data_IF_323926495631
#
_entry.id   IF_323926495631
#
_cell.length_a   1.000
_cell.length_b   1.000
_cell.length_c   1.000
_cell.angle_alpha   90.00
_cell.angle_beta   90.00
_cell.angle_gamma   90.00
#
_symmetry.space_group_name_H-M   'P 1'
#
loop_
_entity.id
_entity.type
_entity.pdbx_description
1 polymer ?
#
# COMPACT_ATOMS: atom_id res chain seq x y z
N UNK A 1 -17.38 -0.26 -15.40
CA UNK A 1 -18.19 -1.70 -14.66
C UNK A 1 -18.92 -1.44 -13.57
N UNK A 2 -20.26 -1.04 -13.65
CA UNK A 2 -20.84 -1.11 -12.52
C UNK A 2 -21.14 -2.00 -11.43
N UNK A 3 -20.65 -1.19 -10.02
CA UNK A 3 -20.90 -1.66 -8.90
C UNK A 3 -22.60 -2.05 -8.74
N UNK A 4 -22.58 -3.79 -8.15
CA UNK A 4 -24.11 -4.43 -7.93
C UNK A 4 -24.47 -3.33 -6.75
N UNK A 5 -25.97 -3.35 -6.66
CA UNK A 5 -26.38 -2.49 -5.55
C UNK A 5 -26.52 -3.30 -4.16
N UNK A 6 -26.18 -4.99 -4.42
CA UNK A 6 -26.42 -5.31 -3.00
C UNK A 6 -24.18 -5.52 -2.44
N UNK A 7 -23.53 -4.51 -3.48
CA UNK A 7 -22.22 -4.25 -2.97
C UNK A 7 -22.13 -2.94 -2.80
N UNK A 8 -22.59 -1.86 -2.88
CA UNK A 8 -22.95 -0.47 -2.39
C UNK A 8 -23.48 -0.71 -1.37
N UNK A 9 -24.42 -1.36 -1.28
CA UNK A 9 -25.61 -1.68 0.11
C UNK A 9 -24.16 -2.24 1.57
N UNK A 10 -23.72 -2.93 1.15
CA UNK A 10 -22.91 -3.97 1.82
C UNK A 10 -21.37 -2.81 2.56
N UNK A 11 -21.31 -1.64 1.53
CA UNK A 11 -20.37 -0.44 2.05
C UNK A 11 -20.93 0.35 3.19
N UNK A 12 -22.71 0.38 3.12
CA UNK A 12 -22.67 1.20 4.52
C UNK A 12 -22.31 0.70 5.67
N UNK A 13 -21.85 0.04 5.46
CA UNK A 13 -21.52 -0.37 7.20
C UNK A 13 -20.33 0.27 7.67
N UNK A 14 -19.62 0.92 6.99
CA UNK A 14 -18.65 1.16 6.50
C UNK A 14 -18.79 3.15 7.08
N UNK A 15 -20.12 3.48 6.42
CA UNK A 15 -20.19 4.87 6.26
C UNK A 15 -18.98 5.92 7.36
N UNK A 16 -19.14 5.79 8.48
CA UNK A 16 -18.86 6.06 9.67
C UNK A 16 -17.33 5.99 9.78
N UNK A 17 -17.02 5.13 9.21
CA UNK A 17 -15.24 4.36 9.35
C UNK A 17 -14.07 5.56 8.86
N UNK A 18 -14.70 6.41 8.34
CA UNK A 18 -14.05 7.38 7.03
C UNK A 18 -14.36 8.83 8.65
N UNK A 19 -13.22 9.40 8.75
CA UNK A 19 -13.46 10.54 10.02
C UNK A 19 -12.70 11.35 9.49
N UNK A 20 -11.23 11.26 8.30
CA UNK A 20 -10.77 12.43 7.82
C UNK A 20 -11.35 12.79 6.26
N UNK A 21 -11.26 14.12 5.74
CA UNK A 21 -11.77 14.36 4.38
C UNK A 21 -10.77 13.29 3.38
N UNK A 22 -11.70 12.45 2.38
CA UNK A 22 -10.83 11.64 1.59
C UNK A 22 -10.93 11.58 0.40
N UNK A 23 -10.23 11.46 -0.78
CA UNK A 23 -10.21 12.49 -2.20
C UNK A 23 -9.02 11.36 -3.15
N UNK A 24 -10.39 10.31 -4.32
CA UNK A 24 -9.91 10.07 -5.31
C UNK A 24 -9.26 11.25 -6.28
N UNK A 25 -8.32 11.05 -6.52
CA UNK A 25 -7.35 12.11 -7.30
C UNK A 25 -7.03 11.45 -8.61
N UNK A 26 -7.65 12.03 -10.02
CA UNK A 26 -7.56 11.11 -10.60
C UNK A 26 -7.04 12.06 -12.29
N UNK A 27 -6.17 11.65 -13.44
CA UNK A 27 -5.55 12.28 -14.22
C UNK A 27 -6.59 13.03 -14.97
N UNK A 28 -6.45 13.70 -15.61
CA UNK A 28 -7.60 14.44 -16.65
C UNK A 28 -6.61 14.14 -18.39
N UNK A 29 -6.64 12.80 -18.48
CA UNK A 29 -6.97 12.39 -19.76
C UNK A 29 -7.83 11.24 -20.27
N UNK A 30 -8.33 11.56 -21.87
CA UNK A 30 -8.55 10.07 -22.21
C UNK A 30 -8.59 8.93 -22.46
N UNK A 31 -9.64 8.16 -22.30
CA UNK A 31 -9.21 6.93 -22.77
C UNK A 31 -11.00 6.35 -22.94
N UNK A 32 -10.79 5.28 -23.32
CA UNK A 32 -12.10 4.33 -23.98
C UNK A 32 -13.06 3.51 -22.52
N UNK A 33 -12.41 3.79 -21.80
CA UNK A 33 -12.61 3.01 -20.22
C UNK A 33 -12.87 4.43 -19.02
N UNK A 34 -12.87 5.62 -19.39
CA UNK A 34 -12.81 6.76 -18.32
C UNK A 34 -13.97 6.89 -18.02
N UNK A 35 -15.01 6.61 -18.51
CA UNK A 35 -16.43 6.60 -18.28
C UNK A 35 -16.97 5.73 -17.19
N UNK A 36 -16.52 4.29 -17.48
CA UNK A 36 -16.62 3.31 -16.61
C UNK A 36 -15.96 3.54 -15.05
N UNK A 37 -14.57 4.33 -15.51
CA UNK A 37 -13.81 4.48 -14.30
C UNK A 37 -14.20 4.83 -13.30
N UNK A 38 -14.48 6.35 -13.75
CA UNK A 38 -15.39 7.39 -13.19
C UNK A 38 -17.12 6.80 -12.40
N UNK A 39 -17.67 6.05 -13.18
CA UNK A 39 -18.85 5.74 -12.47
C UNK A 39 -18.10 4.38 -11.20
N UNK A 40 -17.68 3.97 -11.43
CA UNK A 40 -17.56 2.96 -10.36
C UNK A 40 -16.31 3.70 -9.17
N UNK A 41 -15.53 4.59 -9.75
CA UNK A 41 -15.12 5.34 -8.42
C UNK A 41 -16.05 6.35 -7.36
N UNK A 42 -16.99 7.11 -8.60
CA UNK A 42 -18.20 8.04 -7.73
C UNK A 42 -19.06 7.05 -7.33
N UNK A 43 -19.26 5.75 -7.46
CA UNK A 43 -20.42 5.04 -7.16
C UNK A 43 -20.09 4.46 -5.54
N UNK A 44 -18.50 4.34 -5.47
CA UNK A 44 -18.16 4.07 -4.12
C UNK A 44 -18.13 5.04 -3.15
N UNK A 45 -17.64 6.69 -3.81
CA UNK A 45 -17.71 7.74 -2.99
C UNK A 45 -19.04 8.24 -2.98
N UNK A 46 -20.38 7.82 -3.63
CA UNK A 46 -21.42 8.40 -2.99
C UNK A 46 -22.36 7.41 -1.88
N UNK A 47 -21.21 6.54 -1.03
CA UNK A 47 -21.72 6.00 -0.22
C UNK A 47 -21.32 6.33 1.37
N UNK A 48 -20.16 7.26 1.07
CA UNK A 48 -19.27 8.27 2.07
C UNK A 48 -19.36 9.53 2.09
N UNK A 49 -20.05 10.13 3.06
CA UNK A 49 -19.85 11.95 3.45
C UNK A 49 -18.46 12.36 3.30
N UNK A 50 -17.40 11.62 3.33
CA UNK A 50 -16.05 12.37 3.06
C UNK A 50 -15.65 11.87 2.30
N UNK A 51 -15.92 11.34 1.33
CA UNK A 51 -15.36 10.46 0.40
C UNK A 51 -15.49 11.51 -0.94
N UNK A 52 -14.61 11.99 -2.15
CA UNK A 52 -14.99 12.46 -3.01
C UNK A 52 -14.05 12.35 -4.08
N UNK A 53 -14.45 12.33 -5.60
CA UNK A 53 -13.32 12.26 -6.66
C UNK A 53 -12.84 13.69 -7.40
N UNK A 54 -11.66 13.66 -7.37
CA UNK A 54 -10.97 15.02 -8.23
C UNK A 54 -10.72 14.85 -9.41
N UNK A 55 -10.81 15.69 -10.55
CA UNK A 55 -10.26 15.36 -11.63
C UNK A 55 -8.81 16.47 -11.30
N UNK A 56 -7.44 15.87 -11.65
CA UNK A 56 -6.71 16.76 -11.32
C UNK A 56 -5.67 16.53 -12.88
N UNK A 57 -5.08 18.30 -13.49
CA UNK A 57 -4.08 17.90 -14.29
C UNK A 57 -2.39 16.63 -13.62
N UNK A 58 -2.37 15.91 -14.77
CA UNK A 58 -1.74 15.24 -14.62
C UNK A 58 -0.59 15.33 -13.67
N UNK A 59 -0.65 14.33 -12.76
CA UNK A 59 0.20 14.00 -11.92
C UNK A 59 1.15 13.12 -11.92
N UNK A 60 0.17 11.71 -12.92
CA UNK A 60 1.24 10.57 -13.20
C UNK A 60 1.46 10.08 -14.52
N UNK A 61 2.27 10.42 -15.47
CA UNK A 61 2.69 10.06 -16.72
C UNK A 61 2.39 8.48 -17.04
N UNK A 62 3.12 7.72 -16.51
CA UNK A 62 3.72 6.16 -16.77
C UNK A 62 2.45 5.09 -16.78
N UNK A 63 1.33 5.47 -16.34
CA UNK A 63 0.12 4.54 -16.22
C UNK A 63 -1.30 5.25 -16.63
N UNK A 64 -1.25 6.69 -16.93
CA UNK A 64 -2.35 7.17 -16.89
C UNK A 64 -3.08 6.92 -18.49
N UNK A 65 -4.34 7.36 -18.57
CA UNK A 65 -5.13 8.03 -17.66
C UNK A 65 -6.01 6.94 -16.85
N UNK A 66 -6.15 5.58 -16.65
CA UNK A 66 -6.80 4.91 -15.83
C UNK A 66 -6.08 4.97 -14.57
N UNK A 67 -5.31 6.05 -13.73
CA UNK A 67 -4.40 5.99 -12.67
C UNK A 67 -5.10 7.40 -11.59
N UNK A 68 -5.43 6.71 -10.16
CA UNK A 68 -5.74 7.50 -9.62
C UNK A 68 -4.90 7.27 -7.96
N UNK A 69 -4.77 8.40 -7.20
CA UNK A 69 -4.14 8.42 -6.00
C UNK A 69 -5.41 8.75 -4.98
N UNK A 70 -4.96 7.80 -3.39
CA UNK A 70 -6.11 8.98 -2.75
C UNK A 70 -4.89 9.24 -1.67
N UNK A 71 -6.02 10.38 -1.56
CA UNK A 71 -5.59 11.46 -0.61
C UNK A 71 -6.36 11.59 0.61
N UNK A 72 -5.49 11.90 1.74
CA UNK A 72 -6.56 12.59 2.78
C UNK A 72 -5.86 13.99 3.21
N UNK A 73 -7.22 14.16 3.72
CA UNK A 73 -6.98 15.80 4.09
C UNK A 73 -6.05 16.65 3.32
N UNK A 74 -6.15 16.61 1.88
CA UNK A 74 -6.14 16.84 0.56
C UNK A 74 -4.49 16.71 0.32
N UNK A 75 -4.03 15.68 1.15
CA UNK A 75 -2.28 15.44 0.96
C UNK A 75 -2.29 14.19 0.13
N UNK A 76 -1.42 13.98 -0.62
CA UNK A 76 -1.61 12.82 -1.42
C UNK A 76 -0.86 11.37 -0.53
N UNK A 77 -1.43 10.22 0.21
CA UNK A 77 -1.12 9.37 0.60
C UNK A 77 0.25 8.06 0.51
N UNK A 78 0.21 8.34 -1.28
CA UNK A 78 1.19 7.16 -2.05
C UNK A 78 0.43 6.10 -1.72
N UNK A 79 -1.00 6.20 -1.76
CA UNK A 79 -1.68 5.08 -2.85
C UNK A 79 -2.04 4.88 -4.12
N UNK A 80 -2.08 4.33 -5.08
CA UNK A 80 -2.23 4.51 -6.63
C UNK A 80 -2.71 3.00 -6.75
N UNK A 81 -3.62 3.29 -7.60
CA UNK A 81 -4.26 2.21 -8.92
C UNK A 81 -4.08 2.51 -9.89
N UNK A 82 -3.82 1.64 -10.82
CA UNK A 82 -3.59 1.75 -12.44
C UNK A 82 -4.85 0.71 -12.73
N UNK A 83 -5.97 0.64 -13.46
CA UNK A 83 -6.95 0.32 -13.73
C UNK A 83 -8.47 0.37 -12.91
N UNK A 84 -9.48 -0.60 -12.72
CA UNK A 84 -10.46 -0.61 -12.10
C UNK A 84 -10.12 -1.62 -10.79
N UNK A 85 -10.27 -1.17 -9.63
CA UNK A 85 -9.66 -2.11 -8.93
C UNK A 85 -11.18 -3.32 -8.85
N UNK A 86 -11.50 -3.55 -9.39
CA UNK A 86 -12.32 -5.14 -8.72
C UNK A 86 -11.50 -6.20 -8.61
N UNK A 87 -13.26 -7.20 -8.42
CA UNK A 87 -12.55 -8.44 -8.13
C UNK A 87 -12.18 -8.31 -6.62
N UNK A 88 -10.70 -9.36 -6.43
CA UNK A 88 -10.29 -9.20 -5.81
C UNK A 88 -9.33 -7.93 -4.54
N UNK A 89 -9.22 -7.07 -6.10
CA UNK A 89 -8.60 -5.58 -5.47
C UNK A 89 -9.65 -4.84 -4.93
N UNK A 90 -10.63 -5.30 -4.93
CA UNK A 90 -11.82 -4.32 -4.57
C UNK A 90 -11.85 -4.11 -3.63
N UNK A 91 -11.45 -5.41 -2.39
CA UNK A 91 -11.08 -5.09 -1.14
C UNK A 91 -9.86 -4.28 -0.53
N UNK A 92 -9.04 -4.21 -1.53
CA UNK A 92 -7.20 -3.71 -0.93
C UNK A 92 -7.91 -2.34 -1.05
N UNK A 93 -8.56 -1.43 -2.37
CA UNK A 93 -8.47 -0.54 -2.68
C UNK A 93 -9.88 0.12 -1.17
N UNK A 94 -11.21 -0.56 -0.66
CA UNK A 94 -11.69 -0.02 0.34
C UNK A 94 -10.95 0.15 1.58
N UNK A 95 -10.16 -0.94 1.74
CA UNK A 95 -9.51 -1.04 3.09
C UNK A 95 -8.41 0.05 3.02
N UNK A 96 -8.12 0.37 2.27
CA UNK A 96 -6.68 1.34 1.69
C UNK A 96 -7.40 2.78 1.84
N UNK A 97 -9.07 3.11 0.99
CA UNK A 97 -9.48 4.43 1.58
C UNK A 97 -10.35 4.15 2.87
N UNK A 98 -10.48 3.20 3.68
CA UNK A 98 -10.90 3.41 5.02
C UNK A 98 -9.37 4.17 5.90
N UNK A 99 -8.25 3.34 6.21
CA UNK A 99 -7.33 3.71 6.60
C UNK A 99 -6.99 5.18 6.25
N UNK A 100 -7.01 5.81 4.87
CA UNK A 100 -6.83 6.89 5.02
C UNK A 100 -7.59 8.13 5.51
N UNK A 101 -8.29 7.19 5.25
CA UNK A 101 -9.68 8.27 6.36
C UNK A 101 -9.77 7.74 8.24
N UNK A 102 -8.72 7.30 8.31
CA UNK A 102 -8.46 7.83 9.72
C UNK A 102 -8.34 6.15 10.60
N UNK A 103 -9.02 4.83 10.17
CA UNK A 103 -9.44 3.57 9.90
C UNK A 103 -7.67 3.11 10.68
N UNK A 104 -7.58 2.19 11.71
CA UNK A 104 -6.59 1.28 12.20
C UNK A 104 -5.54 1.07 11.25
N UNK A 105 -4.44 1.41 10.98
CA UNK A 105 -3.82 0.74 10.32
C UNK A 105 -3.49 -0.86 11.18
N UNK A 106 -3.25 -2.17 10.72
CA UNK A 106 -3.53 -3.65 11.21
C UNK A 106 -1.97 -4.05 11.19
N UNK A 107 -0.95 -3.40 11.92
CA UNK A 107 0.45 -3.82 11.84
C UNK A 107 0.99 -3.89 12.99
N UNK A 108 1.75 -4.97 13.28
CA UNK A 108 2.88 -5.00 14.72
C UNK A 108 3.67 -3.51 14.54
N UNK A 109 3.65 -3.19 16.14
CA UNK A 109 4.55 -1.65 16.47
C UNK A 109 5.51 -1.91 15.77
N UNK A 110 6.56 -2.99 16.35
CA UNK A 110 7.56 -2.87 15.61
C UNK A 110 8.12 -2.69 13.95
N UNK A 111 6.66 -3.27 13.12
CA UNK A 111 7.17 -3.39 11.77
C UNK A 111 6.99 -1.58 11.54
N UNK A 112 5.68 -1.41 12.25
CA UNK A 112 5.56 0.13 11.95
C UNK A 112 7.10 1.04 12.27
N UNK A 113 7.51 0.65 13.19
CA UNK A 113 8.72 1.20 13.89
C UNK A 113 10.25 1.26 12.68
N UNK A 114 10.29 0.16 12.09
CA UNK A 114 11.12 0.27 11.13
C UNK A 114 10.58 0.83 9.77
N UNK A 115 9.17 0.72 9.58
CA UNK A 115 9.01 1.65 7.95
C UNK A 115 8.89 3.38 8.32
N UNK A 116 8.99 3.71 9.62
CA UNK A 116 8.89 5.09 10.02
C UNK A 116 10.36 5.26 9.90
N UNK A 117 11.25 4.80 9.99
CA UNK A 117 12.93 5.53 9.98
C UNK A 117 13.28 4.31 8.14
N UNK A 118 12.52 4.81 7.77
CA UNK A 118 12.63 4.09 6.30
C UNK A 118 13.30 5.81 5.81
N UNK A 119 14.26 6.71 5.74
CA UNK A 119 14.47 8.04 5.24
C UNK A 119 14.70 8.16 4.10
N UNK A 120 14.73 7.44 2.97
CA UNK A 120 14.75 7.86 1.39
C UNK A 120 13.31 6.87 0.88
N UNK A 121 13.19 7.66 -0.50
CA UNK A 121 12.07 7.20 -1.45
C UNK A 121 12.24 6.27 -2.32
N UNK A 122 10.97 5.27 -1.66
CA UNK A 122 10.93 3.98 -1.94
C UNK A 122 9.40 3.95 -2.82
N UNK A 123 9.56 3.65 -4.08
CA UNK A 123 8.47 3.37 -4.61
C UNK A 123 8.00 2.19 -5.09
N UNK A 124 7.12 1.62 -4.76
CA UNK A 124 6.74 0.28 -5.24
C UNK A 124 5.26 0.30 -6.26
N UNK A 125 5.97 -0.31 -6.97
CA UNK A 125 5.53 -0.74 -8.46
C UNK A 125 4.65 -2.51 -7.79
N UNK A 126 3.46 -2.49 -8.01
CA UNK A 126 2.81 -4.14 -7.68
C UNK A 126 2.03 -4.42 -8.56
N UNK A 127 2.51 -5.32 -9.54
CA UNK A 127 1.33 -5.82 -10.54
C UNK A 127 0.80 -6.93 -9.92
N UNK A 128 -0.69 -6.76 -10.53
CA UNK A 128 -1.14 -7.65 -10.02
C UNK A 128 -2.83 -8.13 -11.18
N UNK A 129 -3.54 -9.37 -10.75
CA UNK A 129 -4.54 -9.71 -11.37
C UNK A 129 -6.16 -9.25 -10.47
N UNK A 130 -7.11 -9.17 -11.05
CA UNK A 130 -7.99 -9.01 -10.06
C UNK A 130 -8.68 -10.49 -10.16
N UNK A 131 -7.96 -11.86 -10.50
CA UNK A 131 -9.06 -12.71 -10.32
C UNK A 131 -7.72 -13.48 -9.21
N UNK A 132 -6.72 -12.75 -8.55
CA UNK A 132 -5.56 -13.10 -8.15
C UNK A 132 -6.08 -13.39 -6.71
N UNK A 133 -6.27 -14.48 -6.27
CA UNK A 133 -6.69 -14.59 -4.70
C UNK A 133 -5.54 -13.84 -3.63
N UNK A 134 -3.90 -14.56 -3.79
CA UNK A 134 -2.80 -13.58 -3.00
C UNK A 134 -2.62 -11.77 -3.14
N UNK A 135 -2.76 -11.59 -4.33
CA UNK A 135 -2.88 -10.25 -4.60
C UNK A 135 -3.42 -9.54 -3.32
N UNK A 136 -4.48 -9.38 -2.54
CA UNK A 136 -4.87 -8.48 -1.94
C UNK A 136 -4.24 -8.24 -0.82
N UNK A 137 -3.37 -9.32 -0.19
CA UNK A 137 -2.41 -9.49 1.23
C UNK A 137 -1.16 -8.63 1.04
N UNK A 138 -0.59 -8.61 -0.31
CA UNK A 138 1.11 -7.91 -0.53
C UNK A 138 0.37 -6.58 -1.22
N UNK A 139 -0.80 -6.11 -1.45
CA UNK A 139 -1.27 -4.61 -1.76
C UNK A 139 -1.94 -4.17 -0.39
N UNK A 140 -2.19 -4.42 0.41
CA UNK A 140 -2.76 -3.88 1.42
C UNK A 140 -1.62 -4.08 2.71
N UNK A 141 -0.52 -4.77 2.49
CA UNK A 141 0.41 -4.52 3.76
C UNK A 141 1.12 -3.04 2.69
N UNK A 142 1.37 -3.26 1.72
CA UNK A 142 2.43 -1.79 0.91
C UNK A 142 1.36 -0.66 0.73
N UNK A 143 0.50 -0.88 1.22
CA UNK A 143 -0.59 0.82 0.83
C UNK A 143 -0.74 1.01 2.60
N UNK A 144 -0.50 0.19 3.94
CA UNK A 144 -0.07 0.50 5.17
C UNK A 144 1.05 1.00 5.09
N UNK A 145 2.13 0.44 4.52
CA UNK A 145 3.27 1.29 4.06
C UNK A 145 3.68 2.56 3.98
N UNK A 146 2.38 3.00 2.46
CA UNK A 146 2.45 4.18 2.04
C UNK A 146 1.65 5.39 2.89
N UNK A 147 0.91 4.52 3.89
CA UNK A 147 0.11 5.31 5.07
C UNK A 147 0.94 5.75 5.69
N UNK A 148 1.89 5.06 6.65
CA UNK A 148 2.91 5.37 7.56
C UNK A 148 4.13 5.83 7.42
N UNK A 149 4.59 5.84 6.43
CA UNK A 149 5.56 6.93 5.67
C UNK A 149 5.36 7.46 4.02
N UNK A 150 5.68 8.84 4.42
CA UNK A 150 5.49 9.79 3.38
C UNK A 150 7.01 9.60 2.24
N UNK A 151 7.54 8.72 2.63
CA UNK A 151 9.19 8.17 2.11
C UNK A 151 8.07 7.37 0.91
N UNK A 152 7.40 6.46 1.10
CA UNK A 152 6.58 5.49 0.39
C UNK A 152 5.55 5.68 -0.39
N UNK A 153 5.76 4.94 -1.34
CA UNK A 153 4.56 4.98 -2.70
C UNK A 153 4.45 3.80 -3.07
N UNK A 154 2.59 3.00 -2.69
CA UNK A 154 2.57 1.89 -3.82
C UNK A 154 1.86 1.99 -4.75
N UNK A 155 1.84 1.66 -5.63
CA UNK A 155 1.72 2.19 -7.26
C UNK A 155 0.75 0.24 -7.47
N UNK A 156 -0.36 0.05 -7.26
CA UNK A 156 -1.16 -1.23 -7.65
C UNK A 156 -1.32 -1.62 -9.25
N UNK A 157 -0.94 -2.27 -10.10
CA UNK A 157 -1.06 -2.06 -11.30
C UNK A 157 -1.97 -3.32 -11.92
N UNK A 158 -2.92 -3.25 -12.90
CA UNK A 158 -3.43 -4.41 -13.11
C UNK A 158 -2.76 -5.01 -14.68
N UNK A 159 -2.41 -5.52 -14.37
CA UNK A 159 -1.09 -6.26 -15.42
C UNK A 159 -2.58 -6.92 -16.89
N UNK A 160 -3.76 -7.06 -16.68
CA UNK A 160 -4.47 -6.83 -17.99
C UNK A 160 -4.80 -5.56 -18.90
N UNK A 161 -4.71 -4.88 -17.91
CA UNK A 161 -4.65 -3.18 -18.46
C UNK A 161 -3.21 -2.92 -19.06
N UNK A 162 -2.10 -3.57 -18.62
CA UNK A 162 -0.99 -2.37 -19.19
C UNK A 162 0.07 -4.09 -19.49
N UNK A 163 0.20 -4.88 -20.53
CA UNK A 163 0.20 -6.34 -21.05
C UNK A 163 1.75 -5.78 -21.87
N UNK A 164 1.84 -4.57 -22.18
CA UNK A 164 3.08 -4.24 -22.41
C UNK A 164 4.43 -4.25 -21.33
N UNK A 165 4.03 -3.88 -20.34
CA UNK A 165 4.32 -3.92 -19.01
C UNK A 165 4.84 -4.77 -17.87
N UNK A 166 4.01 -5.91 -18.42
CA UNK A 166 4.02 -7.33 -17.89
C UNK A 166 5.05 -7.70 -18.56
N UNK A 167 5.07 -7.93 -20.03
CA UNK A 167 5.90 -8.21 -20.70
C UNK A 167 7.58 -7.49 -20.52
N UNK A 168 7.40 -6.67 -20.38
CA UNK A 168 8.95 -5.73 -20.49
C UNK A 168 9.59 -5.73 -19.10
N UNK A 169 8.76 -6.47 -18.38
CA UNK A 169 9.15 -6.78 -16.77
C UNK A 169 9.20 -8.25 -16.44
N UNK A 170 8.64 -9.23 -17.49
CA UNK A 170 9.38 -10.74 -17.71
C UNK A 170 8.63 -11.07 -16.32
N UNK A 171 7.10 -10.86 -16.35
CA UNK A 171 6.13 -11.31 -14.83
C UNK A 171 5.59 -12.75 -15.38
N UNK A 172 6.03 -13.37 -14.86
CA UNK A 172 5.74 -14.74 -14.82
C UNK A 172 4.49 -15.55 -13.74
N UNK A 173 3.98 -14.41 -12.63
CA UNK A 173 3.47 -15.04 -11.82
C UNK A 173 3.10 -13.27 -10.61
N UNK A 174 1.57 -13.11 -10.17
CA UNK A 174 1.64 -12.24 -9.68
C UNK A 174 0.84 -12.77 -8.01
N UNK A 175 0.91 -11.85 -7.29
CA UNK A 175 1.41 -10.41 -7.40
C UNK A 175 3.12 -10.54 -7.72
N UNK A 176 3.71 -9.37 -7.92
CA UNK A 176 4.70 -9.48 -8.48
C UNK A 176 5.40 -7.87 -8.09
N UNK A 177 6.59 -7.73 -6.99
CA UNK A 177 6.48 -6.19 -6.26
C UNK A 177 7.72 -5.38 -7.16
N UNK A 178 7.74 -4.37 -7.70
CA UNK A 178 9.08 -3.94 -8.09
C UNK A 178 9.62 -2.46 -7.56
N UNK A 179 10.47 -2.33 -7.21
CA UNK A 179 11.37 -0.81 -6.95
C UNK A 179 12.09 -0.62 -7.75
N UNK A 180 12.00 0.60 -8.20
CA UNK A 180 12.81 1.40 -9.61
C UNK A 180 13.14 0.41 -10.50
N UNK A 181 12.13 -0.34 -11.20
CA UNK A 181 12.34 -1.40 -12.10
C UNK A 181 12.41 -2.51 -11.81
N UNK A 182 13.00 -2.78 -10.33
CA UNK A 182 13.94 -4.31 -10.03
C UNK A 182 12.92 -4.77 -9.83
N UNK A 183 12.54 -6.03 -9.59
CA UNK A 183 11.86 -7.52 -8.78
C UNK A 183 12.91 -7.84 -7.80
N UNK A 184 11.59 -6.90 -6.41
CA UNK A 184 11.97 -7.07 -4.82
C UNK A 184 11.16 -8.73 -4.38
N UNK A 185 9.83 -8.72 -5.38
CA UNK A 185 9.06 -10.25 -4.79
C UNK A 185 8.26 -10.47 -5.87
N UNK A 186 7.93 -11.75 -5.65
CA UNK A 186 6.81 -12.55 -6.40
C UNK A 186 5.98 -13.67 -5.76
N UNK A 187 4.89 -13.81 -6.03
CA UNK A 187 4.07 -14.37 -5.45
C UNK A 187 3.42 -14.29 -4.01
N UNK A 188 3.11 -14.75 -2.89
CA UNK A 188 2.95 -14.49 -1.72
C UNK A 188 3.84 -14.21 -0.90
N UNK A 189 4.11 -12.70 -0.25
CA UNK A 189 5.42 -12.72 0.67
C UNK A 189 4.37 -11.45 1.73
N UNK A 190 5.01 -12.37 2.92
CA UNK A 190 4.61 -11.66 4.44
C UNK A 190 5.12 -10.09 4.20
N UNK A 191 5.36 -9.02 5.51
CA UNK A 191 5.41 -7.87 5.44
C UNK A 191 6.52 -8.22 5.82
N UNK A 192 7.03 -8.40 6.74
CA UNK A 192 9.04 -8.87 7.37
C UNK A 192 9.51 -9.33 6.53
N UNK A 193 9.05 -9.85 5.60
CA UNK A 193 10.24 -10.61 4.55
C UNK A 193 10.26 -9.35 3.84
N UNK A 194 9.29 -8.73 3.10
CA UNK A 194 9.26 -7.38 2.20
C UNK A 194 10.50 -6.70 2.27
N UNK A 195 10.35 -6.29 3.78
CA UNK A 195 11.06 -5.46 4.77
C UNK A 195 12.38 -5.90 4.85
N UNK A 196 12.92 -6.98 4.83
CA UNK A 196 14.03 -8.13 4.62
C UNK A 196 14.90 -7.91 3.32
N UNK A 197 13.87 -8.37 2.35
CA UNK A 197 14.38 -8.03 0.81
C UNK A 197 15.35 -6.62 0.78
N UNK A 198 13.95 -5.45 1.38
CA UNK A 198 14.75 -4.42 1.06
C UNK A 198 16.19 -4.09 1.42
N UNK A 199 16.38 -4.13 2.79
CA UNK A 199 17.57 -4.21 3.62
C UNK A 199 18.95 -5.44 2.85
N UNK A 200 18.48 -6.49 2.48
CA UNK A 200 19.65 -7.48 1.49
C UNK A 200 19.63 -6.47 0.08
N UNK A 201 18.90 -5.81 -0.59
CA UNK A 201 18.81 -5.12 -1.97
C UNK A 201 19.54 -3.75 -1.15
N UNK A 202 20.01 -3.71 -0.06
CA UNK A 202 20.73 -2.39 -0.06
C UNK A 202 19.96 -0.71 -0.08
N UNK A 203 18.55 -1.36 -0.22
CA UNK A 203 17.45 -0.10 -0.51
C UNK A 203 17.07 0.58 0.67
N UNK A 204 17.22 -0.24 1.45
CA UNK A 204 16.64 0.32 3.36
C UNK A 204 18.20 -0.14 4.03
N UNK A 205 18.02 1.03 5.37
CA UNK A 205 19.01 0.48 6.06
C UNK A 205 18.13 0.31 7.66
N UNK A 206 17.93 -0.48 7.90
CA UNK A 206 17.39 -0.43 9.99
C UNK A 206 18.25 -0.48 10.47
N UNK A 207 18.57 0.09 11.51
CA UNK A 207 18.97 0.18 13.15
C UNK A 207 18.65 -1.11 13.25
N UNK A 208 19.77 -1.51 14.07
CA UNK A 208 19.46 -2.88 14.65
C UNK A 208 18.61 -2.29 15.87
N UNK A 209 17.53 -2.73 16.11
CA UNK A 209 16.72 -2.83 17.47
C UNK A 209 17.79 -2.73 18.85
N UNK A 210 17.80 -1.89 20.10
CA UNK A 210 18.53 -1.82 20.93
C UNK A 210 18.08 -3.13 21.97
N UNK A 211 18.47 -4.33 21.55
CA UNK A 211 18.02 -5.03 22.52
C UNK A 211 17.99 -4.52 24.00
N UNK A 212 16.64 -4.15 24.56
CA UNK A 212 16.59 -3.89 26.02
C UNK A 212 17.04 -5.19 26.71
N UNK A 213 18.42 -5.81 26.82
CA UNK A 213 18.71 -6.89 27.66
C UNK A 213 18.21 -6.13 29.05
N UNK A 214 17.39 -7.35 29.59
CA UNK A 214 17.11 -6.66 31.30
C UNK A 214 18.77 -6.79 31.37
N UNK A 215 18.78 -5.61 32.29
CA UNK A 215 20.31 -5.50 32.90
C UNK A 215 20.10 -6.45 34.18
N UNK A 216 20.47 -7.83 34.24
CA UNK A 216 20.71 -8.95 34.84
C UNK A 216 21.88 -8.10 35.92
N UNK A 217 21.62 -7.29 36.64
CA UNK A 217 22.55 -7.52 38.09
C UNK A 217 23.28 -8.44 38.30
N UNK A 218 24.88 -7.82 37.45
CA UNK A 218 26.09 -9.10 37.44
C UNK A 218 26.53 -8.42 39.12
N UNK A 219 26.08 -9.37 40.42
CA UNK A 219 26.40 -9.53 41.20
C UNK A 219 27.89 -10.05 41.09
N UNK A 220 28.81 -9.11 41.43
CA UNK A 220 30.31 -9.33 41.44
C UNK A 220 30.65 -10.01 42.94
N UNK A 221 30.54 -11.04 42.99
CA UNK A 221 31.12 -11.67 44.43
C UNK A 221 32.76 -11.50 44.16
N UNK A 222 32.83 -10.78 44.93
CA UNK A 222 34.21 -10.76 45.20
C UNK A 222 34.78 -11.83 45.96
N UNK A 223 35.75 -12.84 44.95
CA UNK A 223 36.73 -13.59 46.28
C UNK A 223 37.41 -12.98 46.87
N UNK A 224 37.67 -12.95 47.75
CA UNK A 224 38.69 -12.36 48.92
C UNK A 224 39.86 -13.61 49.17
N UNK A 225 40.67 -13.92 48.33
CA UNK A 225 41.79 -14.54 48.58
C UNK A 225 42.32 -14.75 50.07
N UNK A 226 42.31 -15.64 51.37
CA UNK A 226 42.77 -15.60 52.36
C UNK A 226 44.12 -16.27 52.23
N UNK A 227 45.48 -15.36 52.46
CA UNK A 227 46.06 -15.94 52.43
C UNK A 227 46.68 -16.62 53.93
N UNK A 228 46.74 -17.73 53.89
CA UNK A 228 47.62 -18.89 55.17
C UNK A 228 48.27 -19.01 54.74
#
# INVERSE_FOLDING_TARGET
MELSPQLLESLKVYKDKIKKDVSFLINDQDHPKKESFLTFLNGIASIFDKLDVRIEKTRYNQYSPLTFEIASDDQPTGILFSGIPGGHEFNSLILGTLQAGGSKINLDESLIDQIKQIDRKINFETLVSLSCENCPDVVQNLNQFALISKNITNHTIDGNLYPKLVKERDVQSVPSVFVEGEMVASGRISTANIIKKLVEKGLIRTKPKKSKLPIQDVVVIGLSLIHI
#
